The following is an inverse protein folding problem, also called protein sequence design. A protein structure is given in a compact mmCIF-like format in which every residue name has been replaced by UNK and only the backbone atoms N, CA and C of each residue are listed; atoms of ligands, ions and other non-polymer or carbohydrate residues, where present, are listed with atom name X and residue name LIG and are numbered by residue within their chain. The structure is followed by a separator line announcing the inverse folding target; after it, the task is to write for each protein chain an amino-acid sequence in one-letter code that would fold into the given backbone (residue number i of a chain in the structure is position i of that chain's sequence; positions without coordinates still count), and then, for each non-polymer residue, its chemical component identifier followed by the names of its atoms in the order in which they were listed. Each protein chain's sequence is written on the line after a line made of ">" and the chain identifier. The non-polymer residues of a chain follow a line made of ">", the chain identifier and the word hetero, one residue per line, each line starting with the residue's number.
data_IF_364709828567
#
_entry.id   IF_364709828567
#
_cell.length_a   1.000
_cell.length_b   1.000
_cell.length_c   1.000
_cell.angle_alpha   90.00
_cell.angle_beta   90.00
_cell.angle_gamma   90.00
#
_symmetry.space_group_name_H-M   'P 1'
#
loop_
_entity.id
_entity.type
_entity.pdbx_description
1 polymer ?
#
# COMPACT_ATOMS: atom_id res chain seq x y z
N UNK A 1 8.61 7.43 -3.52
CA UNK A 1 7.44 7.61 -3.43
C UNK A 1 7.33 9.14 -2.68
N UNK A 2 6.86 10.41 -3.17
CA UNK A 2 6.62 11.70 -2.20
C UNK A 2 6.26 11.31 -1.16
N UNK A 3 5.69 10.49 -0.39
CA UNK A 3 5.58 10.58 1.16
C UNK A 3 7.16 9.59 1.92
N UNK A 4 7.49 8.75 1.13
CA UNK A 4 8.52 8.25 1.50
C UNK A 4 9.90 8.69 1.46
N UNK A 5 9.52 9.49 0.31
CA UNK A 5 10.90 10.43 0.03
C UNK A 5 11.23 11.97 0.81
N UNK A 6 9.35 12.31 1.46
CA UNK A 6 9.68 13.56 2.07
C UNK A 6 9.84 12.77 3.21
N UNK A 7 9.42 11.92 4.30
CA UNK A 7 9.98 11.47 5.00
C UNK A 7 11.18 11.06 5.49
N UNK A 8 12.20 10.62 4.58
CA UNK A 8 13.43 10.45 4.37
C UNK A 8 14.20 12.00 4.13
N UNK A 9 13.83 12.55 3.86
CA UNK A 9 14.27 14.00 3.57
C UNK A 9 13.99 14.47 5.77
N UNK A 10 13.04 14.70 5.84
CA UNK A 10 12.55 15.39 6.89
C UNK A 10 13.73 14.54 8.35
N UNK A 11 13.54 13.34 8.30
CA UNK A 11 14.94 12.12 9.27
C UNK A 11 16.18 12.88 8.65
N UNK A 12 16.59 12.98 7.63
CA UNK A 12 17.96 13.61 7.19
C UNK A 12 18.57 15.16 7.85
N UNK A 13 17.06 15.80 7.62
CA UNK A 13 17.50 17.27 8.11
C UNK A 13 16.92 17.23 9.93
N UNK A 14 16.61 15.67 10.53
CA UNK A 14 16.73 16.10 11.82
C UNK A 14 15.02 16.34 12.78
N UNK A 15 14.32 16.74 11.44
CA UNK A 15 12.87 17.15 11.89
C UNK A 15 12.21 16.44 12.71
N UNK A 16 12.24 14.40 12.27
CA UNK A 16 11.48 13.91 12.45
C UNK A 16 13.15 12.47 12.94
N UNK A 17 12.55 11.69 14.19
CA UNK A 17 13.41 11.23 14.95
C UNK A 17 13.09 9.47 14.18
N UNK A 18 12.08 9.31 13.58
CA UNK A 18 11.68 8.04 13.04
C UNK A 18 10.60 8.39 11.95
N UNK A 19 10.34 7.65 11.12
CA UNK A 19 9.46 7.33 9.93
C UNK A 19 9.05 5.61 10.10
N UNK A 20 8.02 5.63 9.14
CA UNK A 20 7.04 4.62 8.75
C UNK A 20 6.98 4.51 7.35
N UNK A 21 7.43 3.86 6.98
CA UNK A 21 7.60 3.59 5.31
C UNK A 21 7.26 2.07 4.92
N UNK A 22 6.32 1.80 3.70
CA UNK A 22 5.71 0.51 3.11
C UNK A 22 7.38 0.08 2.52
N UNK A 23 7.62 -1.33 2.32
CA UNK A 23 8.35 -1.35 1.44
C UNK A 23 7.57 -1.69 0.04
N UNK A 24 8.71 -2.10 -0.97
CA UNK A 24 10.11 -1.35 -1.29
C UNK A 24 10.45 -0.21 -0.89
N UNK A 25 11.17 0.11 -0.05
CA UNK A 25 12.02 1.75 0.00
C UNK A 25 13.16 0.80 0.40
N UNK A 26 14.33 2.18 -0.44
CA UNK A 26 15.21 2.22 -0.43
C UNK A 26 15.91 2.43 1.33
N UNK A 27 16.38 2.17 1.99
CA UNK A 27 16.90 2.21 3.28
C UNK A 27 18.00 2.13 4.11
N UNK A 28 19.61 1.66 3.01
CA UNK A 28 20.45 1.96 2.66
C UNK A 28 21.29 2.63 4.14
N UNK A 29 21.40 4.22 4.44
CA UNK A 29 21.77 5.12 4.93
C UNK A 29 20.53 4.62 6.46
N UNK A 30 19.87 4.21 6.78
CA UNK A 30 19.06 4.07 8.10
C UNK A 30 19.17 3.01 8.55
N UNK A 31 18.89 2.82 10.17
CA UNK A 31 18.56 1.82 10.35
C UNK A 31 17.21 1.37 10.58
N UNK A 32 16.60 0.59 10.67
CA UNK A 32 15.21 0.07 10.79
C UNK A 32 15.06 -1.36 11.06
N UNK A 33 13.65 -0.94 11.84
CA UNK A 33 13.11 -2.76 12.50
C UNK A 33 11.69 -2.94 11.30
N UNK A 34 11.71 -3.95 11.14
CA UNK A 34 10.21 -4.24 10.24
C UNK A 34 9.00 -4.66 11.34
N UNK A 35 8.14 -3.88 10.85
CA UNK A 35 7.21 -4.16 11.35
C UNK A 35 6.14 -5.37 11.03
N UNK A 36 5.95 -6.41 11.87
CA UNK A 36 4.91 -7.56 11.80
C UNK A 36 3.91 -7.71 11.22
N UNK A 37 3.26 -6.39 11.22
CA UNK A 37 1.95 -6.36 10.48
C UNK A 37 2.28 -6.82 8.95
N UNK A 38 1.67 -7.59 7.98
CA UNK A 38 1.36 -7.42 6.72
C UNK A 38 0.20 -7.34 6.09
N UNK A 39 0.71 -6.45 5.15
CA UNK A 39 -0.95 -5.62 4.14
C UNK A 39 -0.78 -7.16 3.19
N UNK A 40 -1.90 -7.34 2.46
CA UNK A 40 -2.34 -7.84 1.31
C UNK A 40 -2.34 -6.52 0.15
N UNK A 41 -2.31 -6.67 -1.19
CA UNK A 41 -2.64 -6.11 -2.26
C UNK A 41 -3.94 -6.71 -2.34
N UNK A 42 -4.94 -6.39 -2.68
CA UNK A 42 -6.34 -6.46 -3.19
C UNK A 42 -6.98 -5.56 -3.98
N UNK A 43 -8.30 -6.06 -4.61
CA UNK A 43 -9.33 -4.85 -4.87
C UNK A 43 -10.28 -4.04 -4.09
N UNK A 44 -10.68 -3.09 -3.94
CA UNK A 44 -11.78 -2.66 -3.35
C UNK A 44 -12.98 -2.38 -4.67
N UNK A 45 -14.02 -2.93 -4.12
CA UNK A 45 -15.08 -3.31 -4.97
C UNK A 45 -16.27 -2.95 -4.26
N UNK A 46 -17.90 -2.75 -4.98
CA UNK A 46 -18.82 -2.64 -4.45
C UNK A 46 -19.57 -4.57 -4.16
N UNK A 47 -20.25 -4.19 -3.34
CA UNK A 47 -20.47 -5.29 -2.57
C UNK A 47 -21.46 -6.28 -3.40
N UNK A 48 -22.02 -5.91 -4.25
CA UNK A 48 -23.17 -6.26 -5.55
C UNK A 48 -22.54 -6.50 -6.77
N UNK A 49 -21.14 -6.00 -6.50
CA UNK A 49 -20.48 -7.02 -8.05
C UNK A 49 -19.87 -8.25 -7.83
N UNK A 50 -19.71 -9.26 -8.77
CA UNK A 50 -19.73 -10.43 -8.94
C UNK A 50 -18.43 -11.11 -7.82
N UNK A 51 -17.24 -10.14 -8.48
CA UNK A 51 -16.34 -10.38 -7.51
C UNK A 51 -15.71 -10.10 -6.02
N UNK A 52 -17.02 -9.56 -5.40
CA UNK A 52 -17.13 -9.41 -4.44
C UNK A 52 -17.21 -10.72 -3.34
N UNK A 53 -17.87 -11.17 -4.24
CA UNK A 53 -18.15 -12.98 -3.45
C UNK A 53 -16.64 -14.06 -3.74
N UNK A 54 -16.18 -13.53 -4.31
CA UNK A 54 -14.85 -14.27 -4.52
C UNK A 54 -13.86 -13.93 -3.63
N UNK A 55 -12.93 -15.19 -3.24
CA UNK A 55 -11.89 -15.08 -1.82
C UNK A 55 -11.02 -14.68 -2.57
N UNK A 56 -10.55 -14.48 -3.57
CA UNK A 56 -9.44 -14.02 -4.22
C UNK A 56 -9.75 -13.34 -5.86
N UNK A 57 -9.01 -12.58 -5.93
CA UNK A 57 -8.82 -12.02 -7.60
C UNK A 57 -7.87 -12.78 -8.49
N UNK A 58 -7.49 -12.93 -9.29
CA UNK A 58 -6.79 -13.30 -10.13
C UNK A 58 -6.28 -12.03 -11.22
N UNK A 59 -5.10 -12.07 -11.99
CA UNK A 59 -4.85 -10.95 -12.76
C UNK A 59 -6.12 -10.96 -14.31
N UNK A 60 -6.51 -11.96 -14.80
CA UNK A 60 -7.66 -12.07 -15.46
C UNK A 60 -9.41 -11.73 -15.09
N UNK A 61 -9.45 -11.65 -13.63
CA UNK A 61 -10.33 -11.47 -13.40
C UNK A 61 -10.75 -9.91 -13.82
N UNK A 62 -9.22 -9.19 -13.47
CA UNK A 62 -9.61 -7.44 -13.26
C UNK A 62 -9.38 -7.23 -14.38
N UNK A 63 -9.32 -8.10 -15.87
CA UNK A 63 -9.23 -7.71 -17.33
C UNK A 63 -10.79 -7.07 -17.74
N UNK A 64 -11.73 -7.69 -16.97
CA UNK A 64 -13.53 -7.31 -16.91
C UNK A 64 -14.11 -6.04 -16.26
N UNK A 65 -13.18 -5.30 -15.51
CA UNK A 65 -13.45 -4.41 -14.64
C UNK A 65 -12.91 -2.90 -14.93
N UNK A 66 -13.23 -1.64 -14.77
CA UNK A 66 -12.17 -0.88 -14.70
C UNK A 66 -11.64 -0.59 -13.48
N UNK A 67 -10.55 -0.02 -13.48
CA UNK A 67 -9.40 -0.16 -12.42
C UNK A 67 -8.95 1.27 -12.06
N UNK A 68 -9.56 1.28 -10.97
CA UNK A 68 -8.32 2.86 -10.40
C UNK A 68 -7.47 2.35 -9.57
N UNK A 69 -6.20 2.82 -9.83
CA UNK A 69 -4.98 2.30 -9.69
C UNK A 69 -3.84 3.56 -8.66
N UNK A 70 -3.09 3.17 -7.58
CA UNK A 70 -2.57 3.75 -7.08
C UNK A 70 -1.30 5.11 -7.96
N UNK A 71 -1.33 6.32 -7.67
CA UNK A 71 -0.07 7.07 -8.01
C UNK A 71 0.96 6.52 -7.99
N UNK A 72 1.16 6.08 -6.88
CA UNK A 72 2.76 5.42 -6.61
C UNK A 72 3.48 5.12 -7.28
N UNK A 73 4.78 5.24 -8.01
CA UNK A 73 5.57 4.25 -9.07
C UNK A 73 5.76 3.60 -8.78
N UNK A 74 6.39 2.77 -7.28
CA UNK A 74 7.01 1.67 -6.53
C UNK A 74 5.73 0.29 -6.12
N UNK A 75 4.60 1.17 -5.97
CA UNK A 75 3.15 0.33 -5.96
C UNK A 75 2.81 -0.22 -7.60
N UNK A 76 2.98 0.58 -8.63
CA UNK A 76 2.61 0.42 -9.81
C UNK A 76 3.49 -0.70 -10.22
N UNK A 77 4.64 -1.00 -9.89
CA UNK A 77 5.68 -1.90 -10.54
C UNK A 77 5.34 -3.03 -10.11
N UNK A 78 5.07 -3.10 -8.73
CA UNK A 78 4.60 -4.63 -7.93
C UNK A 78 3.03 -4.88 -8.65
N UNK A 79 2.66 -4.39 -8.58
CA UNK A 79 1.03 -4.39 -9.38
C UNK A 79 0.96 -4.63 -10.65
N UNK A 80 1.87 -4.14 -11.25
CA UNK A 80 2.21 -4.72 -13.19
C UNK A 80 3.22 -5.68 -13.25
N UNK A 81 3.71 -6.14 -11.89
CA UNK A 81 4.72 -7.47 -11.83
C UNK A 81 3.61 -8.33 -11.84
N UNK A 82 2.54 -8.47 -10.82
CA UNK A 82 1.21 -9.21 -10.64
C UNK A 82 0.82 -9.13 -11.40
N UNK A 83 0.34 -8.27 -12.16
CA UNK A 83 -0.52 -8.66 -13.58
C UNK A 83 0.20 -9.36 -14.91
N UNK A 84 1.39 -9.16 -14.50
CA UNK A 84 1.91 -9.79 -15.85
C UNK A 84 1.89 -9.94 -16.71
N UNK A 85 1.13 -10.87 -17.97
CA UNK A 85 0.58 -10.44 -19.05
C UNK A 85 -0.94 -10.00 -19.02
N UNK A 86 -1.51 -10.22 -18.08
CA UNK A 86 -2.90 -9.11 -18.20
C UNK A 86 -2.55 -7.76 -18.19
N UNK A 87 -1.30 -7.38 -17.87
CA UNK A 87 -1.16 -5.93 -17.66
C UNK A 87 -2.13 -4.94 -18.96
N UNK A 88 -1.14 -5.67 -20.17
CA UNK A 88 -1.82 -4.47 -21.75
C UNK A 88 -3.42 -4.87 -21.85
N UNK A 89 -4.61 -5.98 -21.40
CA UNK A 89 -5.55 -5.75 -20.84
C UNK A 89 -6.67 -5.21 -20.10
N UNK A 90 -5.76 -4.26 -18.78
CA UNK A 90 -6.47 -3.92 -18.03
C UNK A 90 -6.89 -2.05 -18.32
N UNK A 91 -7.88 -2.07 -18.20
CA UNK A 91 -8.64 -0.93 -18.53
C UNK A 91 -8.17 -0.07 -17.12
N UNK A 92 -7.72 1.13 -17.67
CA UNK A 92 -7.08 1.88 -16.43
C UNK A 92 -8.30 3.22 -16.29
N UNK A 93 -9.26 3.29 -15.40
CA UNK A 93 -10.16 4.17 -15.10
C UNK A 93 -9.75 5.92 -14.68
N UNK A 94 -8.69 5.46 -13.85
CA UNK A 94 -7.41 6.51 -13.50
C UNK A 94 -6.76 6.61 -12.45
N UNK A 95 -6.09 7.00 -11.55
CA UNK A 95 -5.13 6.95 -10.77
C UNK A 95 -5.31 7.75 -9.64
N UNK A 96 -4.87 6.93 -8.04
CA UNK A 96 -5.59 8.18 -6.73
C UNK A 96 -4.05 7.84 -6.51
N UNK A 97 -3.68 8.77 -4.95
CA UNK A 97 -2.91 8.95 -3.89
C UNK A 97 -3.35 8.49 -2.20
N UNK A 98 -4.92 9.15 -2.14
CA UNK A 98 -5.76 8.48 -0.88
C UNK A 98 -6.98 7.71 -1.49
N UNK A 99 -6.77 6.23 -0.66
CA UNK A 99 -7.75 5.38 -0.59
C UNK A 99 -8.88 5.61 0.03
N UNK A 100 -8.96 6.86 0.91
CA UNK A 100 -10.61 7.24 0.88
C UNK A 100 -11.57 7.86 -0.08
N UNK A 101 -10.32 8.83 -1.04
CA UNK A 101 -10.72 9.55 -2.15
C UNK A 101 -11.84 9.05 -3.21
N UNK A 102 -11.32 7.68 -3.06
CA UNK A 102 -11.39 6.69 -4.18
C UNK A 102 -12.78 5.70 -3.88
N UNK A 103 -13.07 6.01 -2.79
CA UNK A 103 -14.21 5.19 -2.43
C UNK A 103 -15.35 5.23 -2.68
N UNK A 104 -15.74 6.56 -3.19
CA UNK A 104 -17.10 7.49 -3.86
C UNK A 104 -16.92 6.92 -5.42
N UNK A 105 -15.92 7.12 -6.05
CA UNK A 105 -15.52 6.50 -7.41
C UNK A 105 -16.02 5.50 -7.69
N UNK A 106 -15.32 4.57 -6.71
CA UNK A 106 -15.87 2.71 -6.88
C UNK A 106 -17.52 2.50 -6.63
N UNK A 107 -18.50 3.55 -5.76
CA UNK A 107 -19.84 2.90 -5.47
C UNK A 107 -20.45 3.31 -6.79
N UNK A 108 -19.93 4.87 -7.58
CA UNK A 108 -20.96 4.93 -8.33
C UNK A 108 -20.26 4.60 -10.04
N UNK A 109 -19.12 4.05 -10.32
CA UNK A 109 -18.75 3.50 -11.83
C UNK A 109 -18.63 2.02 -11.94
N UNK A 110 -19.49 1.47 -10.73
CA UNK A 110 -19.28 -0.17 -10.77
C UNK A 110 -17.63 -0.40 -11.06
N UNK A 111 -16.57 0.31 -10.67
CA UNK A 111 -15.46 0.24 -11.29
C UNK A 111 -14.59 -0.41 -9.72
N UNK A 112 -13.29 -0.91 -9.96
CA UNK A 112 -12.56 -1.56 -8.77
C UNK A 112 -11.17 -0.31 -8.20
N UNK A 113 -10.73 -0.40 -7.49
CA UNK A 113 -9.86 0.31 -6.80
C UNK A 113 -8.82 -1.12 -6.32
N UNK A 114 -7.44 -0.60 -6.96
CA UNK A 114 -6.46 -1.51 -6.51
C UNK A 114 -5.45 -0.68 -5.19
N UNK A 115 -5.45 -1.91 -4.11
CA UNK A 115 -5.59 -0.90 -2.55
C UNK A 115 -4.72 -2.26 -1.74
N UNK A 116 -4.05 -1.93 -0.92
CA UNK A 116 -3.54 -2.52 0.55
C UNK A 116 -4.97 -2.75 1.11
N UNK A 117 -4.89 -3.94 1.72
CA UNK A 117 -5.96 -4.69 3.05
C UNK A 117 -5.79 -3.46 4.02
N UNK A 118 -6.89 -2.94 4.49
CA UNK A 118 -7.05 -1.95 5.60
C UNK A 118 -7.91 -2.30 6.83
N UNK A 119 -7.70 -2.05 7.70
CA UNK A 119 -8.90 -2.37 9.02
C UNK A 119 -10.02 -1.26 9.05
N UNK A 120 -9.95 -0.35 7.88
CA UNK A 120 -11.64 0.51 7.36
C UNK A 120 -12.64 0.16 6.92
N UNK A 121 -13.65 -0.33 7.75
CA UNK A 121 -15.38 -1.10 7.13
C UNK A 121 -15.52 0.22 5.75
N UNK A 122 -15.08 0.33 4.66
CA UNK A 122 -16.06 0.94 3.94
C UNK A 122 -17.62 0.40 3.67
N UNK A 123 -18.24 1.15 3.93
CA UNK A 123 -19.72 1.35 3.81
C UNK A 123 -19.69 0.80 2.34
N UNK A 124 -20.86 -0.24 1.82
CA UNK A 124 -21.21 -0.53 0.85
C UNK A 124 -19.93 -0.73 -0.11
N UNK A 125 -18.74 -1.07 0.18
CA UNK A 125 -17.62 -2.26 -0.34
C UNK A 125 -17.37 -3.19 0.47
N UNK A 126 -16.00 -3.94 -0.45
CA UNK A 126 -15.73 -4.95 0.00
C UNK A 126 -13.86 -5.35 -0.41
N UNK A 127 -13.27 -5.54 0.11
CA UNK A 127 -11.91 -5.97 -0.01
C UNK A 127 -11.70 -7.18 -0.76
N UNK A 128 -11.21 -7.54 -1.77
CA UNK A 128 -10.69 -8.74 -2.16
C UNK A 128 -9.43 -9.06 -2.22
N UNK A 129 -8.59 -9.79 -2.11
CA UNK A 129 -7.06 -10.25 -1.59
C UNK A 129 -6.75 -10.67 -3.09
N UNK A 130 -5.52 -10.14 -3.80
CA UNK A 130 -5.18 -10.73 -4.62
C UNK A 130 -4.65 -12.24 -4.69
N UNK A 131 -4.68 -13.07 -5.52
CA UNK A 131 -4.37 -14.41 -5.56
C UNK A 131 -3.02 -14.40 -5.77
N UNK A 132 -1.93 -14.88 -4.45
CA UNK A 132 -0.53 -15.29 -4.60
C UNK A 132 0.16 -14.07 -5.06
N UNK A 133 -0.11 -12.94 -4.23
CA UNK A 133 0.74 -11.87 -4.41
C UNK A 133 1.79 -11.84 -3.05
N UNK A 134 2.85 -11.05 -3.60
CA UNK A 134 3.58 -10.56 -2.47
C UNK A 134 2.94 -9.72 -1.52
N UNK A 135 2.89 -10.63 -0.35
CA UNK A 135 2.58 -9.47 0.93
C UNK A 135 3.22 -7.97 1.40
N UNK A 136 2.82 -6.73 1.06
CA UNK A 136 3.49 -5.45 1.73
C UNK A 136 3.60 -5.80 2.98
N UNK A 137 4.79 -5.02 3.40
CA UNK A 137 5.52 -5.07 4.63
C UNK A 137 5.96 -3.24 5.00
N UNK A 138 6.37 -3.45 6.16
CA UNK A 138 6.02 -1.64 6.68
C UNK A 138 7.73 -1.59 7.20
N UNK A 139 8.30 -0.38 7.28
CA UNK A 139 9.55 -0.15 8.12
C UNK A 139 9.54 1.17 9.41
N UNK A 140 9.81 0.86 10.12
CA UNK A 140 9.85 2.16 11.06
C UNK A 140 11.64 2.33 10.91
N UNK A 141 12.12 3.06 10.60
CA UNK A 141 13.42 3.59 9.75
C UNK A 141 13.64 5.22 10.77
N UNK A 142 14.87 5.10 10.64
CA UNK A 142 15.38 6.29 11.27
C UNK A 142 16.95 6.57 11.00
N UNK A 143 17.52 8.02 11.24
CA UNK A 143 19.14 8.04 11.03
C UNK A 143 19.99 7.36 11.84
N UNK A 144 20.82 6.66 11.03
CA UNK A 144 22.16 6.22 11.30
C UNK A 144 22.77 7.40 12.23
N UNK A 145 23.38 7.17 13.37
CA UNK A 145 24.12 7.96 14.44
C UNK A 145 22.77 8.92 14.75
N UNK A 146 22.00 8.69 14.73
CA UNK A 146 20.93 9.75 15.58
C UNK A 146 21.07 9.22 17.55
N UNK A 147 21.58 10.81 17.77
CA UNK A 147 21.44 10.59 19.04
C UNK A 147 20.01 10.96 19.13
N UNK A 148 19.17 9.73 19.54
CA UNK A 148 17.65 9.53 20.21
C UNK A 148 17.79 10.14 21.33
N UNK A 149 16.45 10.83 21.58
CA UNK A 149 16.42 10.88 23.15
C UNK A 149 15.58 9.72 23.83
N UNK A 150 15.81 9.78 25.12
CA UNK A 150 15.42 8.34 25.57
C UNK A 150 13.78 7.74 25.46
N UNK A 151 12.92 8.84 25.10
CA UNK A 151 11.48 8.18 24.39
C UNK A 151 11.74 7.93 23.51
N UNK A 152 12.47 8.14 22.49
CA UNK A 152 12.75 8.03 20.93
C UNK A 152 13.50 6.28 20.81
N UNK A 153 14.16 6.16 21.81
CA UNK A 153 14.92 4.74 22.21
C UNK A 153 13.81 4.23 22.72
N UNK A 154 13.26 4.07 23.42
CA UNK A 154 12.19 3.46 24.44
C UNK A 154 10.88 2.81 23.39
N UNK A 155 10.58 3.78 22.22
CA UNK A 155 9.46 3.15 21.35
C UNK A 155 10.28 2.41 20.18
N UNK A 156 11.89 2.63 19.94
CA UNK A 156 12.03 1.62 19.19
C UNK A 156 12.43 0.24 19.69
N UNK A 157 13.14 0.54 20.86
CA UNK A 157 12.92 -0.71 21.68
C UNK A 157 11.83 -1.56 21.77
N UNK A 158 10.64 -0.82 22.12
CA UNK A 158 9.28 -1.82 21.99
C UNK A 158 9.08 -2.55 20.38
N UNK A 159 9.79 -2.09 19.51
CA UNK A 159 8.87 -2.98 18.02
C UNK A 159 10.36 -3.63 17.84
N UNK A 160 11.69 -3.84 18.50
CA UNK A 160 12.78 -4.77 18.56
C UNK A 160 12.56 -6.19 18.94
N UNK A 161 11.71 -5.69 20.65
CA UNK A 161 11.28 -7.19 21.48
C UNK A 161 10.40 -7.91 20.71
#
# INVERSE_FOLDING_TARGET
>A
SAIADDIKFRLDQGILDFGLMSEPVEILHYDFVRIKTVEHWGILVRRDNPLAAKSSVTPQDLTTIPLYIPWRTTMRSEVSAWLSDCAEKITVAGTYNLPGNITHLVKLENAAAITVEKIYNYDGLTFVPFEKANPMTSVLAWKKSANMSPSAKAFVDFFKG
#
